data_IF_437364239090
#
_entry.id   IF_437364239090
#
_cell.length_a   1.000
_cell.length_b   1.000
_cell.length_c   1.000
_cell.angle_alpha   90.00
_cell.angle_beta   90.00
_cell.angle_gamma   90.00
#
_symmetry.space_group_name_H-M   'P 1'
#
loop_
_entity.id
_entity.type
_entity.pdbx_description
1 polymer ?
#
# COMPACT_ATOMS: atom_id res chain seq x y z
N UNK A 1 -49.18 14.20 42.09
CA UNK A 1 -48.78 13.12 41.97
C UNK A 1 -48.20 13.12 40.35
N UNK A 2 -49.50 13.22 39.23
CA UNK A 2 -49.52 13.14 37.90
C UNK A 2 -48.48 14.19 37.39
N UNK A 3 -48.13 15.19 38.18
CA UNK A 3 -47.37 16.11 37.48
C UNK A 3 -45.84 15.59 37.12
N UNK A 4 -45.36 14.75 38.51
CA UNK A 4 -43.99 14.56 38.50
C UNK A 4 -43.72 13.23 37.48
N UNK A 5 -44.90 12.68 36.81
CA UNK A 5 -44.58 11.68 36.02
C UNK A 5 -44.76 12.15 34.42
N UNK A 6 -45.17 13.21 34.49
CA UNK A 6 -45.52 14.06 33.28
C UNK A 6 -43.79 14.64 32.90
N UNK A 7 -43.15 14.95 33.90
CA UNK A 7 -41.91 15.50 33.98
C UNK A 7 -40.55 14.22 33.43
N UNK A 8 -41.37 13.30 34.31
CA UNK A 8 -40.67 11.86 33.93
C UNK A 8 -40.73 10.78 32.22
N UNK A 9 -41.88 11.54 31.77
CA UNK A 9 -41.92 11.29 30.09
C UNK A 9 -42.30 12.18 29.37
N UNK A 10 -41.53 13.28 29.26
CA UNK A 10 -41.59 14.48 28.63
C UNK A 10 -39.92 14.94 28.28
N UNK A 11 -39.16 14.71 29.14
CA UNK A 11 -37.62 14.17 28.71
C UNK A 11 -37.12 15.93 28.81
N UNK A 12 -37.44 16.19 29.39
CA UNK A 12 -36.72 17.79 29.36
C UNK A 12 -35.99 17.79 30.12
N UNK A 13 -34.75 16.91 30.27
CA UNK A 13 -33.46 16.54 30.69
C UNK A 13 -32.47 17.24 29.90
N UNK A 14 -32.57 18.43 30.05
CA UNK A 14 -31.31 19.13 29.46
C UNK A 14 -30.15 17.75 29.39
N UNK A 15 -29.88 17.10 28.40
CA UNK A 15 -29.07 16.30 28.07
C UNK A 15 -27.62 17.23 28.18
N UNK A 16 -26.73 16.81 29.24
CA UNK A 16 -25.61 17.64 29.15
C UNK A 16 -25.26 17.35 27.89
N UNK A 17 -24.78 18.49 27.34
CA UNK A 17 -24.21 18.89 26.13
C UNK A 17 -22.49 18.33 26.26
N UNK A 18 -22.71 17.06 26.24
CA UNK A 18 -21.37 16.70 25.87
C UNK A 18 -21.10 17.11 24.64
N UNK A 19 -20.48 18.31 25.08
CA UNK A 19 -19.48 19.28 24.17
C UNK A 19 -18.44 17.90 24.50
N UNK A 20 -18.71 17.17 23.48
CA UNK A 20 -17.38 15.74 23.38
C UNK A 20 -16.30 17.23 22.96
N UNK A 21 -15.33 17.41 24.21
CA UNK A 21 -14.19 18.25 23.12
C UNK A 21 -13.42 17.43 22.46
N UNK A 22 -13.66 17.66 21.14
CA UNK A 22 -13.44 16.83 20.02
C UNK A 22 -11.89 17.53 20.87
N UNK A 23 -10.86 16.31 21.38
CA UNK A 23 -9.68 16.18 21.56
C UNK A 23 -9.59 16.41 20.13
N UNK A 24 -8.45 17.11 19.49
CA UNK A 24 -8.08 17.18 18.37
C UNK A 24 -7.32 16.10 18.28
N UNK A 25 -8.14 14.80 18.12
CA UNK A 25 -7.37 13.32 17.87
C UNK A 25 -6.37 13.99 15.88
N UNK A 26 -5.58 13.87 16.31
CA UNK A 26 -4.47 13.66 14.62
C UNK A 26 -5.48 12.96 13.95
N UNK A 27 -6.21 13.03 12.82
CA UNK A 27 -6.55 12.15 11.73
C UNK A 27 -5.34 11.59 11.14
N UNK A 28 -5.70 10.21 11.00
CA UNK A 28 -4.16 8.85 10.14
C UNK A 28 -3.92 9.83 9.08
N UNK A 29 -4.17 10.62 8.24
CA UNK A 29 -3.59 11.12 7.13
C UNK A 29 -2.80 12.06 7.38
N UNK A 30 -3.00 12.90 8.75
CA UNK A 30 -1.85 13.83 9.08
C UNK A 30 -0.32 13.12 9.94
N UNK A 31 -0.80 11.77 9.88
CA UNK A 31 0.69 11.09 10.27
C UNK A 31 0.77 11.03 8.72
N UNK A 32 0.81 10.63 7.50
CA UNK A 32 1.52 10.08 6.02
C UNK A 32 2.20 11.69 5.93
N UNK A 33 3.19 11.73 5.47
CA UNK A 33 4.38 12.44 4.89
C UNK A 33 3.77 13.24 3.84
N UNK A 34 3.18 12.41 2.55
CA UNK A 34 3.08 12.34 1.50
C UNK A 34 2.19 13.60 0.98
N UNK A 35 2.58 14.33 -0.02
CA UNK A 35 2.04 15.71 -0.31
C UNK A 35 1.56 15.57 -1.63
N UNK A 36 2.60 15.38 -2.47
CA UNK A 36 3.07 15.75 -3.74
C UNK A 36 3.81 14.75 -4.22
N UNK A 37 3.19 14.82 -6.06
CA UNK A 37 3.98 13.66 -6.84
C UNK A 37 4.51 14.37 -8.23
N UNK A 38 5.75 14.69 -8.46
CA UNK A 38 6.62 15.25 -9.76
C UNK A 38 6.23 14.16 -11.13
N UNK A 39 5.47 14.28 -12.06
CA UNK A 39 5.32 13.26 -12.85
C UNK A 39 6.47 12.72 -13.93
N UNK A 40 7.27 14.11 -14.02
CA UNK A 40 8.57 14.19 -14.53
C UNK A 40 10.08 13.63 -14.41
N UNK A 41 10.01 13.68 -13.06
CA UNK A 41 10.93 13.50 -12.27
C UNK A 41 10.47 11.31 -11.49
N UNK A 42 9.01 11.41 -11.16
CA UNK A 42 8.53 10.28 -10.34
C UNK A 42 8.62 10.21 -8.80
N UNK A 43 9.02 11.37 -8.75
CA UNK A 43 9.77 11.70 -7.44
C UNK A 43 8.32 12.62 -5.87
N UNK A 44 7.87 11.50 -5.16
CA UNK A 44 7.26 11.83 -4.05
C UNK A 44 7.84 13.13 -3.30
N UNK A 45 7.10 14.30 -3.33
CA UNK A 45 7.53 15.25 -2.30
C UNK A 45 6.97 14.92 -1.14
N UNK A 46 7.10 14.98 0.57
CA UNK A 46 6.65 14.65 1.49
C UNK A 46 6.63 15.80 2.66
N UNK A 47 6.59 15.93 3.53
CA UNK A 47 6.71 17.71 4.43
C UNK A 47 7.95 17.46 4.51
N UNK A 48 8.77 16.76 4.93
CA UNK A 48 9.74 17.44 5.39
C UNK A 48 11.26 16.58 4.50
N UNK A 49 10.75 15.75 3.03
CA UNK A 49 11.52 15.27 2.40
C UNK A 49 11.23 14.75 0.99
N UNK A 50 11.62 14.12 0.38
CA UNK A 50 11.69 13.78 -1.61
C UNK A 50 12.13 11.95 -1.48
N UNK A 51 11.14 11.65 -2.18
CA UNK A 51 11.78 10.30 -2.37
C UNK A 51 11.36 9.30 -3.53
N UNK A 52 11.33 8.12 -3.80
CA UNK A 52 10.88 7.63 -4.14
C UNK A 52 10.83 6.01 -3.78
N UNK A 53 9.49 5.34 -4.41
CA UNK A 53 9.29 3.60 -4.23
C UNK A 53 9.51 2.90 -5.41
N UNK A 54 10.21 1.37 -5.39
CA UNK A 54 10.51 1.06 -6.33
C UNK A 54 9.37 -0.14 -5.53
N UNK A 55 8.74 -1.06 -6.48
CA UNK A 55 8.30 -2.11 -6.07
C UNK A 55 8.78 -3.35 -6.98
N UNK A 56 9.51 -4.36 -6.60
CA UNK A 56 9.98 -5.49 -6.90
C UNK A 56 9.23 -6.96 -6.77
N UNK A 57 9.46 -7.81 -8.05
CA UNK A 57 8.76 -8.86 -7.83
C UNK A 57 9.56 -9.75 -6.83
N UNK A 58 8.76 -10.09 -6.29
CA UNK A 58 9.28 -11.29 -5.27
C UNK A 58 9.74 -12.32 -5.30
N UNK A 59 10.96 -12.10 -4.90
CA UNK A 59 11.86 -13.14 -5.39
C UNK A 59 11.75 -14.68 -4.63
N UNK A 60 11.81 -16.04 -4.93
CA UNK A 60 11.49 -17.11 -5.03
C UNK A 60 12.81 -17.81 -4.45
N UNK A 61 13.38 -18.12 -3.09
CA UNK A 61 14.30 -18.52 -2.85
C UNK A 61 15.36 -17.05 -2.41
N UNK A 62 16.23 -17.72 -1.71
CA UNK A 62 17.73 -16.71 -1.57
C UNK A 62 18.79 -17.30 -2.00
N UNK A 63 19.57 -16.66 -2.17
CA UNK A 63 20.84 -16.84 -2.52
C UNK A 63 21.79 -15.99 -2.07
N UNK A 64 23.16 -16.08 -2.17
CA UNK A 64 24.47 -15.23 -1.53
C UNK A 64 24.59 -14.16 -2.43
N UNK A 65 24.16 -13.86 -3.94
CA UNK A 65 24.37 -13.13 -4.83
C UNK A 65 22.96 -12.03 -4.42
N UNK A 66 21.96 -12.53 -3.79
CA UNK A 66 21.04 -10.72 -2.95
C UNK A 66 21.51 -10.63 -2.37
N UNK A 67 22.03 -11.05 -1.29
CA UNK A 67 23.11 -10.63 -0.34
C UNK A 67 23.89 -9.53 -0.52
N UNK A 68 25.08 -10.13 -1.57
CA UNK A 68 26.12 -8.92 -1.96
C UNK A 68 25.37 -8.14 -3.17
N UNK A 69 24.31 -8.19 -3.65
CA UNK A 69 23.63 -6.79 -4.43
C UNK A 69 23.32 -5.98 -3.26
N UNK A 70 22.28 -6.73 -2.46
CA UNK A 70 21.65 -5.39 -1.53
C UNK A 70 23.10 -4.97 -0.37
N UNK A 71 23.98 -5.62 -0.07
CA UNK A 71 25.17 -5.02 0.02
C UNK A 71 25.94 -4.04 -0.47
N UNK A 72 26.09 -4.22 -2.30
CA UNK A 72 26.66 -3.34 -2.69
C UNK A 72 25.23 -1.96 -2.91
N UNK A 73 24.05 -2.20 -2.98
CA UNK A 73 23.24 -1.48 -2.89
C UNK A 73 23.48 -0.03 -2.15
N UNK A 74 23.34 -0.64 -0.55
CA UNK A 74 23.47 0.23 0.34
C UNK A 74 24.90 0.78 0.83
N UNK A 75 26.06 0.52 0.23
CA UNK A 75 27.34 0.53 0.01
C UNK A 75 27.99 1.78 -0.68
N UNK A 76 27.11 1.27 -1.72
CA UNK A 76 28.03 1.73 -3.20
C UNK A 76 26.98 2.78 -3.67
N UNK A 77 25.44 2.45 -4.13
CA UNK A 77 24.75 3.53 -4.45
C UNK A 77 23.95 4.55 -3.55
N UNK A 78 23.62 3.90 -2.60
CA UNK A 78 23.08 4.82 -1.11
C UNK A 78 24.65 5.87 -0.86
N UNK A 79 23.66 6.92 -1.07
CA UNK A 79 24.66 8.64 -0.45
C UNK A 79 24.24 8.94 0.85
N UNK A 80 24.95 9.32 1.77
CA UNK A 80 25.41 9.60 3.60
C UNK A 80 24.08 11.06 3.12
N UNK A 81 23.02 10.72 4.15
CA UNK A 81 21.74 11.38 4.37
C UNK A 81 20.68 10.73 3.50
N UNK A 82 20.89 9.68 2.70
CA UNK A 82 19.74 8.53 2.44
C UNK A 82 18.79 7.93 3.69
N UNK A 83 17.14 7.76 3.66
CA UNK A 83 17.10 6.79 4.23
C UNK A 83 16.84 5.68 3.56
N UNK A 84 16.70 4.33 3.63
CA UNK A 84 16.45 3.29 2.72
C UNK A 84 16.13 2.42 3.87
N UNK A 85 14.03 2.31 3.19
CA UNK A 85 13.64 1.19 3.57
C UNK A 85 13.14 0.24 3.06
N UNK A 86 13.11 -0.81 3.30
CA UNK A 86 12.32 -2.23 2.94
C UNK A 86 11.47 -2.68 3.26
N UNK A 87 10.23 -2.64 2.79
CA UNK A 87 8.87 -2.96 3.20
C UNK A 87 8.30 -4.65 2.51
N UNK A 88 8.34 -5.46 3.31
CA UNK A 88 7.83 -6.85 2.73
C UNK A 88 6.22 -6.76 3.42
N UNK A 89 5.19 -7.19 2.63
CA UNK A 89 3.55 -6.71 2.63
C UNK A 89 3.35 -8.13 2.23
N UNK A 90 2.37 -8.65 2.79
CA UNK A 90 1.91 -10.22 2.79
C UNK A 90 0.06 -9.57 2.47
N UNK A 91 -0.24 -9.26 1.10
CA UNK A 91 -1.47 -8.69 1.23
C UNK A 91 -2.41 -9.62 0.66
N UNK A 92 -4.13 -9.61 1.82
CA UNK A 92 -5.66 -10.67 1.24
C UNK A 92 -5.95 -10.07 0.46
N UNK A 93 -5.49 -9.44 -0.61
CA UNK A 93 -5.66 -8.66 -2.09
C UNK A 93 -5.93 -9.49 -3.01
N UNK A 94 -6.01 -11.17 -3.20
CA UNK A 94 -5.19 -11.67 -4.67
C UNK A 94 -6.35 -11.75 -5.42
N UNK A 95 -7.30 -10.86 -5.20
CA UNK A 95 -8.44 -11.12 -6.44
C UNK A 95 -7.96 -10.60 -7.98
N UNK A 96 -7.25 -9.16 -8.05
CA UNK A 96 -6.66 -8.76 -9.05
C UNK A 96 -5.44 -9.66 -9.99
N UNK A 97 -4.95 -10.41 -9.57
CA UNK A 97 -3.82 -11.27 -9.76
C UNK A 97 -4.97 -12.40 -9.99
N UNK A 98 -5.43 -12.79 -9.35
CA UNK A 98 -6.85 -14.36 -10.09
C UNK A 98 -7.71 -13.79 -10.86
N UNK A 99 -7.76 -12.38 -11.30
CA UNK A 99 -8.71 -12.18 -12.84
C UNK A 99 -7.35 -12.26 -14.00
N UNK A 100 -6.03 -11.59 -13.54
CA UNK A 100 -5.32 -11.44 -14.48
C UNK A 100 -4.67 -13.18 -15.03
N UNK A 101 -4.60 -14.01 -14.29
CA UNK A 101 -4.55 -15.63 -14.04
C UNK A 101 -6.21 -16.12 -15.05
N UNK A 102 -6.98 -15.86 -14.83
CA UNK A 102 -8.06 -16.56 -15.23
C UNK A 102 -8.59 -15.79 -16.65
N UNK A 103 -8.11 -14.67 -16.69
CA UNK A 103 -8.86 -13.68 -18.36
C UNK A 103 -8.44 -15.02 -19.53
N UNK A 104 -6.76 -15.47 -20.09
CA UNK A 104 -6.46 -16.19 -21.25
C UNK A 104 -7.25 -17.09 -20.85
N UNK A 105 -8.03 -18.23 -19.83
CA UNK A 105 -8.74 -19.36 -19.29
C UNK A 105 -10.00 -19.00 -19.79
N UNK A 106 -11.05 -17.77 -19.43
CA UNK A 106 -12.07 -17.80 -19.53
C UNK A 106 -12.03 -17.81 -21.12
N UNK A 107 -10.89 -17.31 -21.99
CA UNK A 107 -11.48 -17.06 -23.57
C UNK A 107 -11.27 -18.48 -24.15
N UNK A 108 -10.94 -19.07 -23.58
CA UNK A 108 -10.27 -20.64 -24.30
C UNK A 108 -11.18 -21.67 -24.56
N UNK A 109 -12.83 -20.89 -24.26
CA UNK A 109 -14.33 -21.71 -24.27
C UNK A 109 -14.82 -22.48 -23.41
N UNK A 110 -15.59 -23.05 -23.36
CA UNK A 110 -16.76 -22.62 -22.15
C UNK A 110 -16.23 -24.12 -21.03
N UNK A 111 -15.43 -25.47 -21.55
CA UNK A 111 -15.06 -25.50 -20.58
C UNK A 111 -13.83 -25.52 -19.30
N UNK A 112 -13.19 -24.63 -20.10
CA UNK A 112 -12.27 -23.66 -19.67
C UNK A 112 -12.60 -22.56 -18.82
N UNK A 113 -13.71 -21.89 -19.32
CA UNK A 113 -14.08 -21.05 -18.23
C UNK A 113 -14.78 -21.46 -17.19
N UNK A 114 -15.60 -22.75 -17.28
CA UNK A 114 -16.19 -23.65 -15.84
C UNK A 114 -14.86 -24.35 -15.29
N UNK A 115 -13.74 -24.09 -15.75
CA UNK A 115 -12.56 -24.79 -14.72
C UNK A 115 -12.15 -23.73 -13.89
N UNK A 116 -11.85 -23.15 -14.82
CA UNK A 116 -11.02 -21.39 -13.93
C UNK A 116 -12.16 -20.82 -13.27
N UNK A 117 -13.23 -20.99 -13.55
CA UNK A 117 -14.29 -20.35 -12.30
C UNK A 117 -14.13 -20.89 -11.08
N UNK A 118 -14.27 -22.22 -11.26
CA UNK A 118 -14.23 -23.27 -9.70
C UNK A 118 -13.15 -22.76 -9.15
N UNK A 119 -11.60 -22.70 -9.83
CA UNK A 119 -10.12 -22.65 -9.28
C UNK A 119 -9.80 -21.12 -9.19
N UNK A 120 -11.07 -20.27 -9.72
CA UNK A 120 -11.36 -18.88 -8.79
C UNK A 120 -11.34 -18.31 -7.61
N UNK A 121 -12.61 -19.35 -7.54
CA UNK A 121 -13.76 -19.32 -6.13
C UNK A 121 -12.37 -20.10 -5.03
N UNK A 122 -11.85 -20.98 -5.65
CA UNK A 122 -11.41 -21.97 -4.15
C UNK A 122 -9.90 -21.07 -3.59
N UNK A 123 -9.70 -20.24 -4.93
CA UNK A 123 -8.20 -19.66 -4.33
C UNK A 123 -8.65 -18.33 -3.81
N UNK A 124 -9.60 -17.74 -3.98
CA UNK A 124 -10.47 -16.80 -3.38
C UNK A 124 -11.09 -16.95 -2.24
N UNK A 125 -11.27 -18.07 -1.63
CA UNK A 125 -11.71 -18.58 -0.51
C UNK A 125 -10.67 -18.95 0.80
N UNK A 126 -9.54 -19.12 0.05
CA UNK A 126 -7.74 -19.23 0.38
C UNK A 126 -6.76 -18.09 0.67
N UNK A 127 -7.82 -16.89 0.15
CA UNK A 127 -7.34 -15.67 1.17
C UNK A 127 -8.21 -15.70 3.19
N UNK A 128 -8.50 -16.52 2.87
CA UNK A 128 -9.36 -15.73 4.09
C UNK A 128 -9.47 -17.36 5.32
N UNK A 129 -9.82 -18.29 4.74
CA UNK A 129 -9.82 -19.77 4.90
C UNK A 129 -8.50 -20.57 4.37
N UNK A 130 -7.93 -21.00 5.41
CA UNK A 130 -7.37 -22.10 5.30
C UNK A 130 -7.36 -23.41 3.68
N UNK A 131 -6.26 -23.31 3.07
CA UNK A 131 -6.59 -24.34 1.91
C UNK A 131 -6.11 -25.70 2.41
N UNK A 132 -5.36 -25.70 3.46
CA UNK A 132 -4.75 -26.94 3.73
C UNK A 132 -5.46 -27.35 5.00
N UNK A 133 -5.74 -28.60 5.94
CA UNK A 133 -6.23 -29.32 6.92
C UNK A 133 -5.37 -29.25 7.74
N UNK A 134 -3.78 -29.17 7.78
CA UNK A 134 -3.04 -29.43 8.18
C UNK A 134 -2.46 -28.44 8.80
N UNK A 135 -3.02 -27.05 8.88
CA UNK A 135 -2.21 -25.89 9.02
C UNK A 135 -2.91 -24.67 8.60
N UNK A 136 -2.26 -23.06 9.17
CA UNK A 136 -3.09 -21.93 9.06
C UNK A 136 -2.24 -21.63 7.62
N UNK A 137 -2.06 -22.37 6.75
CA UNK A 137 -1.82 -21.21 5.64
C UNK A 137 -3.04 -20.94 4.29
N UNK A 138 -2.77 -19.43 4.59
CA UNK A 138 -3.52 -18.59 3.84
C UNK A 138 -2.53 -17.94 2.55
N UNK A 139 -3.87 -17.79 1.21
CA UNK A 139 -3.03 -17.05 0.61
C UNK A 139 -2.95 -15.90 0.39
N UNK A 140 -1.52 -15.52 -0.14
CA UNK A 140 -0.99 -13.78 0.02
C UNK A 140 -0.36 -13.45 -1.52
N UNK A 141 -0.69 -12.34 -1.69
CA UNK A 141 0.09 -11.31 -2.73
C UNK A 141 0.96 -10.84 -1.64
N UNK A 142 2.20 -11.55 -2.16
CA UNK A 142 3.72 -10.94 -1.32
C UNK A 142 3.88 -9.34 -2.15
N UNK A 143 4.57 -8.50 -1.90
CA UNK A 143 4.77 -7.04 -2.00
C UNK A 143 6.08 -6.84 -1.59
N UNK A 144 6.83 -6.68 -1.88
CA UNK A 144 8.42 -5.96 -2.17
C UNK A 144 8.60 -4.88 -2.46
N UNK A 145 8.60 -3.90 -1.72
CA UNK A 145 8.75 -2.20 -1.80
C UNK A 145 10.26 -1.62 -1.06
N UNK A 146 11.09 -1.20 -1.93
CA UNK A 146 12.16 -0.20 -1.59
C UNK A 146 11.76 1.08 -1.75
N UNK A 147 11.70 1.93 -0.33
CA UNK A 147 11.81 3.42 -0.32
C UNK A 147 12.95 3.61 0.12
N UNK A 148 13.06 4.75 -0.61
CA UNK A 148 14.35 5.61 -0.67
C UNK A 148 13.93 7.39 -0.61
N UNK A 149 14.20 7.72 0.82
CA UNK A 149 14.42 9.43 1.06
C UNK A 149 15.17 10.11 1.20
N UNK A 150 15.49 11.46 0.92
CA UNK A 150 16.50 12.08 1.44
C UNK A 150 15.86 13.62 1.92
N UNK A 151 16.07 13.57 2.96
CA UNK A 151 15.67 14.84 4.00
C UNK A 151 16.34 16.49 3.11
N UNK A 152 15.23 17.33 3.91
CA UNK A 152 15.34 18.77 3.35
C UNK A 152 16.66 19.62 3.28
N UNK A 153 17.29 18.80 4.25
CA UNK A 153 18.97 19.36 4.78
C UNK A 153 19.75 18.50 4.40
N UNK A 154 19.52 17.60 3.48
CA UNK A 154 20.48 16.71 3.29
C UNK A 154 21.81 16.75 2.16
N UNK A 155 21.10 17.94 1.61
CA UNK A 155 22.11 18.42 0.40
C UNK A 155 21.80 17.37 -0.49
N UNK A 156 21.12 16.42 -1.12
CA UNK A 156 20.84 15.55 -2.40
C UNK A 156 20.11 16.31 -3.07
N UNK A 157 20.49 16.56 -4.22
CA UNK A 157 19.76 16.97 -5.23
C UNK A 157 18.94 16.11 -5.52
N UNK A 158 17.67 16.39 -6.76
CA UNK A 158 17.02 15.77 -7.77
C UNK A 158 17.61 14.85 -8.13
N UNK A 159 18.53 15.37 -8.97
CA UNK A 159 19.30 14.63 -10.02
C UNK A 159 19.96 13.50 -9.69
N UNK A 160 20.81 13.57 -8.31
CA UNK A 160 21.87 12.72 -7.35
C UNK A 160 20.28 11.71 -6.85
N UNK A 161 19.47 12.03 -6.32
CA UNK A 161 18.06 10.84 -6.21
C UNK A 161 17.83 10.24 -7.47
N UNK A 162 17.45 10.92 -8.57
CA UNK A 162 17.28 10.02 -9.73
C UNK A 162 18.36 8.85 -10.01
N UNK A 163 19.77 9.56 -10.15
CA UNK A 163 20.95 8.40 -10.33
C UNK A 163 21.15 7.36 -9.14
N UNK A 164 20.38 7.53 -8.19
CA UNK A 164 20.61 6.45 -6.82
C UNK A 164 19.38 5.77 -7.38
N UNK A 165 17.83 6.20 -8.03
CA UNK A 165 16.99 5.20 -8.32
C UNK A 165 17.49 4.08 -9.39
N UNK A 166 18.01 4.68 -10.51
CA UNK A 166 18.71 3.78 -11.81
C UNK A 166 19.63 3.42 -11.74
N UNK A 167 20.83 3.08 -10.94
CA UNK A 167 21.47 3.12 -9.98
C UNK A 167 20.93 1.09 -9.36
N UNK A 168 19.92 1.23 -8.24
CA UNK A 168 19.09 0.72 -8.08
C UNK A 168 18.64 -0.21 -8.45
N UNK A 169 17.84 0.37 -9.74
CA UNK A 169 16.98 -0.41 -10.68
C UNK A 169 17.88 -1.59 -11.43
N UNK A 170 19.43 -0.73 -12.07
CA UNK A 170 20.64 -1.71 -12.58
C UNK A 170 20.97 -2.86 -11.85
N UNK A 171 21.17 -2.46 -10.51
CA UNK A 171 21.47 -4.00 -10.05
C UNK A 171 20.99 -4.81 -9.37
N UNK A 172 19.58 -4.31 -9.40
CA UNK A 172 18.28 -5.53 -9.47
C UNK A 172 17.96 -6.08 -10.92
N UNK A 173 18.22 -5.83 -11.55
CA UNK A 173 18.22 -6.20 -13.29
C UNK A 173 19.26 -6.95 -13.71
N UNK A 174 20.33 -6.57 -12.73
CA UNK A 174 21.43 -7.57 -12.61
C UNK A 174 21.19 -9.00 -12.24
N UNK A 175 20.75 -9.41 -11.58
CA UNK A 175 19.94 -10.67 -11.33
C UNK A 175 18.76 -10.92 -11.51
N UNK A 176 17.74 -10.43 -12.32
CA UNK A 176 16.47 -10.73 -13.19
C UNK A 176 15.47 -10.35 -12.20
N UNK A 177 15.72 -9.35 -10.86
CA UNK A 177 14.69 -8.93 -10.38
C UNK A 177 13.79 -7.52 -11.55
N UNK A 178 12.90 -7.78 -11.48
CA UNK A 178 12.08 -6.48 -12.28
C UNK A 178 11.70 -5.53 -11.00
N UNK A 179 11.93 -4.84 -11.39
CA UNK A 179 11.59 -3.53 -10.94
C UNK A 179 10.30 -2.57 -11.91
N UNK A 180 9.67 -2.16 -10.61
CA UNK A 180 8.50 -0.64 -11.14
C UNK A 180 8.58 -0.21 -10.39
N UNK A 181 8.23 1.49 -11.09
CA UNK A 181 8.59 2.75 -10.19
C UNK A 181 6.72 2.99 -9.92
N UNK A 182 6.72 3.15 -8.69
CA UNK A 182 5.63 3.05 -7.91
C UNK A 182 4.58 4.65 -7.70
N UNK A 183 3.40 4.28 -8.65
CA UNK A 183 3.17 5.76 -8.55
C UNK A 183 1.89 6.11 -7.54
N UNK A 184 1.47 6.98 -7.66
CA UNK A 184 0.54 7.97 -6.67
C UNK A 184 -0.62 7.54 -6.51
N UNK A 185 -1.46 6.66 -7.50
CA UNK A 185 -2.54 5.60 -7.50
C UNK A 185 -2.27 4.14 -6.48
N UNK A 186 -1.04 4.10 -7.10
CA UNK A 186 -0.44 2.85 -6.27
C UNK A 186 -0.16 3.13 -4.44
N UNK A 187 0.79 4.33 -4.71
CA UNK A 187 0.84 4.53 -3.62
C UNK A 187 -0.75 4.55 -2.03
N UNK A 188 -1.76 5.14 -3.14
CA UNK A 188 -3.19 5.29 -2.61
C UNK A 188 -3.84 3.82 -1.97
N UNK A 189 -3.63 3.14 -3.24
CA UNK A 189 -4.33 1.79 -3.00
C UNK A 189 -3.63 0.71 -2.04
N UNK A 190 -2.07 1.01 -1.79
CA UNK A 190 -1.42 0.10 -1.13
C UNK A 190 -1.51 0.38 0.21
N UNK A 191 -1.32 2.24 0.85
CA UNK A 191 -2.02 2.58 1.78
C UNK A 191 -3.87 1.66 2.79
N UNK A 192 -4.19 2.14 1.80
CA UNK A 192 -5.76 1.45 1.64
C UNK A 192 -5.76 0.17 2.44
N UNK A 193 -4.98 -0.55 1.88
CA UNK A 193 -4.96 -2.06 1.64
C UNK A 193 -4.04 -2.20 3.05
N UNK A 194 -3.18 -1.78 3.54
CA UNK A 194 -2.81 -1.62 4.49
C UNK A 194 -3.36 -1.54 6.08
N UNK A 195 -4.41 -0.16 6.11
CA UNK A 195 -5.08 0.26 6.83
C UNK A 195 -6.75 -0.57 6.81
N UNK A 196 -7.18 -0.62 5.82
CA UNK A 196 -8.54 -1.28 5.93
C UNK A 196 -8.36 -2.94 5.11
N UNK A 197 -7.41 -3.55 5.78
CA UNK A 197 -7.29 -4.99 4.25
C UNK A 197 -8.47 -5.93 4.26
N UNK A 198 -9.41 -5.50 5.35
CA UNK A 198 -10.85 -6.85 5.54
C UNK A 198 -11.96 -6.04 4.42
N UNK A 199 -11.72 -4.62 4.07
CA UNK A 199 -13.48 -4.41 3.45
C UNK A 199 -13.66 -4.36 2.15
N UNK A 200 -12.84 -5.67 1.65
CA UNK A 200 -13.15 -6.34 0.30
C UNK A 200 -13.94 -5.32 -1.15
N UNK A 201 -13.72 -4.17 -0.54
CA UNK A 201 -14.26 -2.88 -1.19
C UNK A 201 -13.20 -2.64 -3.13
N UNK A 202 -12.44 -3.87 -3.62
CA UNK A 202 -11.11 -3.57 -3.91
C UNK A 202 -11.43 -2.93 -5.27
N UNK A 203 -12.52 -2.85 -5.92
CA UNK A 203 -12.16 -1.59 -7.17
C UNK A 203 -12.81 -0.54 -6.78
N UNK A 204 -12.69 0.23 -5.42
CA UNK A 204 -13.35 1.57 -5.71
C UNK A 204 -12.26 2.57 -4.82
N UNK A 205 -11.01 2.36 -4.74
CA UNK A 205 -9.79 3.10 -4.08
C UNK A 205 -9.88 4.40 -5.38
N UNK A 206 -10.16 6.23 -4.56
CA UNK A 206 -9.79 6.60 -5.62
C UNK A 206 -8.76 7.12 -6.60
N UNK A 207 -9.20 7.23 -7.83
CA UNK A 207 -8.23 7.38 -8.74
C UNK A 207 -6.91 9.19 -8.10
N UNK A 208 -5.91 9.18 -8.31
CA UNK A 208 -5.31 10.29 -7.83
C UNK A 208 -5.40 11.36 -8.70
N UNK A 209 -5.45 12.15 -7.56
CA UNK A 209 -6.17 14.18 -8.17
C UNK A 209 -4.68 14.82 -7.98
N UNK A 210 -3.93 15.19 -8.84
CA UNK A 210 -2.88 16.07 -8.40
C UNK A 210 -2.85 17.32 -7.71
N UNK A 211 -4.55 17.52 -7.99
CA UNK A 211 -5.12 19.04 -6.96
C UNK A 211 -4.83 18.78 -5.47
N UNK A 212 -5.02 17.72 -4.79
CA UNK A 212 -4.78 17.68 -3.57
C UNK A 212 -3.97 17.03 -2.64
N UNK A 213 -3.38 16.63 -2.07
CA UNK A 213 -2.26 16.60 -0.91
C UNK A 213 -3.01 14.85 -1.20
N UNK A 214 -1.93 13.98 -1.48
CA UNK A 214 -1.58 12.33 -1.78
C UNK A 214 -2.01 11.97 -0.35
N UNK A 215 -1.38 12.88 1.17
CA UNK A 215 -2.42 12.09 2.34
C UNK A 215 -3.88 11.94 2.93
N UNK A 216 -4.18 13.24 1.98
CA UNK A 216 -6.01 13.08 2.66
C UNK A 216 -6.43 12.65 1.32
N UNK A 217 -6.02 11.84 0.16
CA UNK A 217 -6.31 10.88 -0.71
C UNK A 217 -6.12 9.86 0.16
N UNK A 218 -5.40 9.11 0.71
CA UNK A 218 -5.10 7.25 1.26
C UNK A 218 -6.06 7.07 2.67
N UNK A 219 -6.59 8.03 2.99
CA UNK A 219 -7.85 7.68 3.99
C UNK A 219 -9.20 8.34 3.68
N UNK A 220 -10.50 7.23 3.33
CA UNK A 220 -11.75 7.34 2.78
C UNK A 220 -12.23 8.57 4.17
N UNK A 221 -12.85 9.66 3.97
CA UNK A 221 -13.41 10.14 4.64
C UNK A 221 -15.14 9.53 4.33
N UNK A 222 -15.42 8.48 5.32
CA UNK A 222 -16.74 8.16 5.41
C UNK A 222 -17.46 9.18 5.92
#
# INVERSE_FOLDING_TARGET
>A
MLARLIELVTGDSEAPEHRAETRDVPMLASFLGYRAYAAETQIFHLTRSKGFILELAPLVGADERIGDILTSIISDVLVAGCEFQIINYASPRIAEKLQEWALPRVRAGAVFNKLARYRLDLLRSGAWASLATDGPFHLRQFRVLFAVGVGAGSGVDTETLLGIRDGIISALDSINVKTRIFSPTELIRFIDDVVCPATGAGDDAPDYSPFDPINEQCIRRD
#
